data_IF_374373136888
#
_entry.id   IF_374373136888
#
_cell.length_a   1.000
_cell.length_b   1.000
_cell.length_c   1.000
_cell.angle_alpha   90.00
_cell.angle_beta   90.00
_cell.angle_gamma   90.00
#
_symmetry.space_group_name_H-M   'P 1'
#
loop_
_entity.id
_entity.type
_entity.pdbx_description
1 polymer ?
#
# COMPACT_ATOMS: atom_id res chain seq x y z
N UNK A 1 7.65 28.99 50.32
CA UNK A 1 7.59 27.90 51.35
C UNK A 1 8.67 26.64 50.49
N UNK A 2 9.09 26.38 51.42
CA UNK A 2 10.37 25.30 50.57
C UNK A 2 9.87 24.11 50.53
N UNK A 3 10.09 23.03 49.37
CA UNK A 3 10.53 21.51 49.28
C UNK A 3 10.23 20.68 50.35
N UNK A 4 9.69 19.81 50.31
CA UNK A 4 10.05 18.15 50.64
C UNK A 4 9.59 17.16 49.19
N UNK A 5 10.62 16.80 48.28
CA UNK A 5 11.88 15.70 48.30
C UNK A 5 10.83 14.13 48.67
N UNK A 6 11.04 13.88 47.39
CA UNK A 6 10.94 12.16 47.04
C UNK A 6 12.39 11.63 46.75
N UNK A 7 12.99 10.61 47.16
CA UNK A 7 14.12 10.01 47.00
C UNK A 7 14.51 9.17 45.55
N UNK A 8 15.22 9.59 44.47
CA UNK A 8 15.21 8.43 43.47
C UNK A 8 15.77 7.37 43.80
N UNK A 9 15.53 6.25 43.80
CA UNK A 9 16.60 5.03 44.20
C UNK A 9 16.85 4.91 42.28
N UNK A 10 18.36 4.93 42.60
CA UNK A 10 19.12 4.33 41.49
C UNK A 10 19.02 3.10 41.33
N UNK A 11 19.17 2.38 39.96
CA UNK A 11 19.53 1.17 39.96
C UNK A 11 20.91 0.64 40.32
N UNK A 12 21.06 -0.56 41.07
CA UNK A 12 22.66 -1.45 41.10
C UNK A 12 23.01 -1.48 39.98
N UNK A 13 24.18 -0.96 39.73
CA UNK A 13 25.08 -1.20 38.23
C UNK A 13 25.11 -2.88 38.61
N UNK A 14 24.60 -3.58 37.97
CA UNK A 14 24.92 -5.20 37.66
C UNK A 14 25.97 -4.86 36.43
N UNK A 15 27.52 -5.01 37.42
CA UNK A 15 28.47 -5.35 35.95
C UNK A 15 28.23 -6.47 35.57
N UNK A 16 27.84 -6.41 34.06
CA UNK A 16 27.86 -7.46 32.99
C UNK A 16 29.34 -8.13 32.85
N UNK A 17 29.34 -9.21 32.90
CA UNK A 17 31.03 -9.86 32.36
C UNK A 17 31.39 -9.33 31.24
N UNK A 18 32.90 -9.09 30.88
CA UNK A 18 33.58 -8.75 29.56
C UNK A 18 33.18 -9.68 28.24
N UNK A 19 31.98 -8.83 27.81
CA UNK A 19 31.96 -9.76 26.56
C UNK A 19 33.26 -9.64 25.39
N UNK A 20 33.69 -10.13 24.66
CA UNK A 20 34.32 -10.48 23.43
C UNK A 20 34.15 -9.17 22.75
N UNK A 21 34.48 -7.96 22.68
CA UNK A 21 34.16 -6.69 21.42
C UNK A 21 34.02 -7.26 20.48
N UNK A 22 33.43 -7.99 19.60
CA UNK A 22 33.53 -8.15 17.82
C UNK A 22 33.65 -6.78 17.69
N UNK A 23 34.10 -5.95 16.93
CA UNK A 23 34.14 -5.32 15.72
C UNK A 23 33.60 -5.72 14.56
N UNK A 24 32.09 -5.00 14.16
CA UNK A 24 31.80 -5.53 12.89
C UNK A 24 31.79 -4.24 12.14
N UNK A 25 32.05 -4.46 10.61
CA UNK A 25 32.14 -3.80 9.42
C UNK A 25 30.95 -3.83 8.58
N UNK A 26 29.90 -3.06 8.43
CA UNK A 26 29.05 -3.13 7.16
C UNK A 26 29.10 -2.20 6.28
N UNK A 27 29.36 -2.78 4.90
CA UNK A 27 29.37 -2.08 4.02
C UNK A 27 27.98 -1.97 3.35
N UNK A 28 27.92 -0.95 3.40
CA UNK A 28 26.21 -0.39 2.76
C UNK A 28 26.03 1.03 1.68
N UNK A 29 25.02 1.47 1.35
CA UNK A 29 24.50 2.06 0.46
C UNK A 29 24.27 3.19 1.88
N UNK A 30 24.22 4.65 1.77
CA UNK A 30 23.48 5.84 2.87
C UNK A 30 22.09 5.38 2.53
N UNK A 31 21.70 4.74 3.96
CA UNK A 31 19.97 4.45 3.68
C UNK A 31 19.74 5.08 5.33
N UNK A 32 18.56 5.06 5.31
CA UNK A 32 17.75 5.80 6.71
C UNK A 32 17.99 4.30 7.58
N UNK A 33 18.81 3.47 7.76
CA UNK A 33 18.92 2.03 8.03
C UNK A 33 20.55 2.23 8.54
N UNK A 34 21.41 2.86 7.82
CA UNK A 34 22.36 3.33 8.74
C UNK A 34 22.92 3.83 10.08
N UNK A 35 21.57 4.80 10.21
CA UNK A 35 21.24 5.26 11.51
C UNK A 35 20.56 4.40 12.49
N UNK A 36 19.84 3.56 12.31
CA UNK A 36 19.48 2.38 13.38
C UNK A 36 21.19 1.30 13.47
N UNK A 37 21.57 0.99 12.55
CA UNK A 37 22.37 0.25 13.03
C UNK A 37 23.32 0.95 13.52
N UNK A 38 24.23 2.08 13.20
CA UNK A 38 24.75 3.14 14.49
C UNK A 38 24.28 3.26 15.71
N UNK A 39 23.15 3.14 15.82
CA UNK A 39 22.56 3.45 17.28
C UNK A 39 22.48 2.05 18.24
N UNK A 40 22.22 0.62 17.61
CA UNK A 40 22.10 -0.37 18.28
C UNK A 40 23.52 -1.13 18.49
N UNK A 41 24.11 -1.23 17.55
CA UNK A 41 25.44 -1.36 17.17
C UNK A 41 26.53 -0.26 18.38
N UNK A 42 26.59 0.61 18.28
CA UNK A 42 27.30 2.03 18.77
C UNK A 42 28.83 1.82 18.22
N UNK A 43 30.05 1.66 19.39
CA UNK A 43 30.99 1.21 18.66
C UNK A 43 31.65 0.26 18.74
N UNK A 44 30.80 -0.74 18.82
CA UNK A 44 31.02 -2.12 18.54
C UNK A 44 30.40 -2.32 16.97
N UNK A 45 30.46 -1.52 16.49
CA UNK A 45 29.82 -1.03 14.43
C UNK A 45 30.67 -0.21 14.13
N UNK A 46 31.40 -0.80 12.88
CA UNK A 46 31.64 0.50 12.09
C UNK A 46 31.32 0.48 10.63
N UNK A 47 30.37 1.09 10.20
CA UNK A 47 30.14 1.39 8.72
C UNK A 47 30.94 2.17 7.57
N UNK A 48 31.47 1.10 6.73
CA UNK A 48 31.95 2.20 5.45
C UNK A 48 30.70 2.05 4.22
N UNK A 49 30.67 3.35 4.01
CA UNK A 49 29.85 3.45 2.37
C UNK A 49 30.69 3.08 1.53
N UNK A 50 30.48 2.37 0.62
CA UNK A 50 31.16 2.36 -0.61
C UNK A 50 30.62 1.43 -1.70
N UNK A 51 29.90 2.18 -2.69
CA UNK A 51 29.53 1.52 -3.97
C UNK A 51 28.09 2.43 -3.75
N UNK A 52 27.13 2.34 -5.16
CA UNK A 52 26.15 3.04 -5.49
C UNK A 52 24.82 1.73 -5.43
N UNK A 53 25.31 0.52 -5.34
CA UNK A 53 24.24 -0.06 -5.36
C UNK A 53 24.81 -1.62 -4.18
N UNK A 54 24.10 -2.40 -4.12
CA UNK A 54 24.51 -3.55 -3.36
C UNK A 54 25.79 -4.19 -3.85
N UNK A 55 25.66 -4.65 -5.16
CA UNK A 55 27.03 -5.49 -5.44
C UNK A 55 28.25 -4.71 -5.34
N UNK A 56 28.37 -3.39 -5.39
CA UNK A 56 29.36 -2.86 -5.22
C UNK A 56 30.00 -2.92 -3.54
N UNK A 57 28.99 -2.78 -2.80
CA UNK A 57 29.17 -2.59 -1.28
C UNK A 57 29.59 -3.97 -0.91
N UNK A 58 29.03 -5.22 -1.49
CA UNK A 58 29.37 -6.30 -1.02
C UNK A 58 30.82 -7.15 -1.72
N UNK A 59 31.20 -6.56 -2.73
CA UNK A 59 32.31 -6.83 -3.38
C UNK A 59 33.65 -5.79 -2.66
N UNK A 60 32.88 -5.13 -1.86
CA UNK A 60 33.68 -4.18 -1.04
C UNK A 60 33.72 -5.02 -0.03
N UNK A 61 33.05 -5.43 0.71
CA UNK A 61 32.77 -6.40 1.93
C UNK A 61 33.54 -7.77 1.77
N UNK A 62 33.68 -8.22 0.97
CA UNK A 62 34.60 -9.14 0.50
C UNK A 62 36.06 -8.75 -0.61
N UNK A 63 36.81 -7.52 -0.70
CA UNK A 63 38.12 -7.16 -0.27
C UNK A 63 38.30 -6.83 0.71
N UNK A 64 37.03 -6.24 1.81
CA UNK A 64 38.09 -6.17 3.27
C UNK A 64 38.19 -7.28 4.17
N UNK A 65 37.04 -8.29 3.71
CA UNK A 65 37.40 -10.07 4.28
C UNK A 65 38.58 -10.22 3.97
N UNK A 66 39.33 -10.52 3.00
CA UNK A 66 40.25 -11.04 1.94
C UNK A 66 41.64 -9.94 2.81
N UNK A 67 41.66 -8.63 2.63
CA UNK A 67 42.48 -7.85 3.45
C UNK A 67 42.82 -7.75 4.95
N UNK A 68 41.64 -7.88 5.44
CA UNK A 68 41.92 -7.81 7.23
C UNK A 68 41.80 -9.04 7.58
N UNK A 69 41.69 -10.14 7.21
CA UNK A 69 41.47 -11.58 7.57
C UNK A 69 39.77 -11.87 8.14
N UNK A 70 39.08 -10.82 7.88
CA UNK A 70 37.77 -11.20 8.58
C UNK A 70 36.67 -11.88 8.38
N UNK A 71 35.81 -12.10 9.22
CA UNK A 71 34.71 -13.45 8.40
C UNK A 71 33.71 -12.45 8.00
N UNK A 72 33.04 -12.71 7.17
CA UNK A 72 32.06 -12.54 6.02
C UNK A 72 30.71 -12.82 6.50
N UNK A 73 29.57 -12.42 7.70
CA UNK A 73 28.31 -13.10 7.90
C UNK A 73 27.37 -12.69 6.72
N UNK A 74 26.95 -14.33 5.82
CA UNK A 74 26.08 -14.06 5.04
C UNK A 74 24.66 -14.01 5.48
N UNK A 75 23.92 -13.28 4.43
CA UNK A 75 22.85 -13.03 4.99
C UNK A 75 21.88 -13.90 4.99
N UNK A 76 22.08 -15.30 4.30
CA UNK A 76 21.08 -16.70 4.27
C UNK A 76 21.64 -17.55 4.19
N UNK A 77 22.71 -17.41 3.14
CA UNK A 77 23.64 -18.77 2.51
C UNK A 77 25.11 -19.22 3.08
N UNK A 78 24.69 -19.75 4.42
CA UNK A 78 25.36 -20.13 5.41
C UNK A 78 24.86 -21.19 6.48
N UNK A 79 25.13 -22.53 6.67
CA UNK A 79 24.44 -23.34 7.00
C UNK A 79 24.30 -22.90 9.15
N UNK A 80 25.00 -22.01 9.43
CA UNK A 80 24.52 -21.85 10.96
C UNK A 80 23.33 -20.48 10.65
N UNK A 81 23.71 -19.75 9.61
CA UNK A 81 22.31 -19.15 9.67
C UNK A 81 20.80 -19.32 9.45
N UNK A 82 20.82 -20.61 8.36
CA UNK A 82 20.24 -21.14 7.89
C UNK A 82 19.05 -22.08 9.28
N UNK A 83 20.47 -22.32 10.52
CA UNK A 83 20.20 -23.32 11.50
C UNK A 83 19.17 -22.21 12.10
N UNK A 84 20.27 -20.94 12.53
CA UNK A 84 19.28 -20.13 13.40
C UNK A 84 18.47 -19.66 12.77
N UNK A 85 17.95 -19.82 11.78
CA UNK A 85 16.43 -19.52 10.64
C UNK A 85 15.26 -20.58 11.79
N UNK A 86 16.08 -21.88 11.33
CA UNK A 86 15.22 -22.93 12.00
C UNK A 86 14.26 -22.70 13.37
N UNK A 87 15.15 -22.00 14.22
CA UNK A 87 14.56 -22.25 15.65
C UNK A 87 13.06 -21.33 15.65
N UNK A 88 12.99 -20.63 14.28
CA UNK A 88 11.16 -20.15 14.36
C UNK A 88 10.27 -21.39 13.55
N UNK A 89 10.88 -22.50 13.02
CA UNK A 89 10.50 -24.00 13.44
C UNK A 89 9.76 -24.46 13.92
N UNK A 90 10.83 -24.89 15.09
CA UNK A 90 11.01 -24.99 16.48
C UNK A 90 9.53 -24.60 17.55
N UNK A 91 9.73 -23.15 16.84
CA UNK A 91 8.90 -22.28 18.14
C UNK A 91 7.47 -22.86 17.57
N UNK A 92 6.79 -22.81 16.18
CA UNK A 92 5.71 -22.94 15.55
C UNK A 92 4.95 -24.15 16.22
N UNK A 93 6.34 -25.19 16.08
CA UNK A 93 5.58 -27.15 16.30
C UNK A 93 5.69 -27.11 17.70
N UNK A 94 6.47 -26.09 18.69
CA UNK A 94 6.12 -26.21 20.35
C UNK A 94 4.62 -25.67 20.87
N UNK A 95 4.34 -24.47 19.84
CA UNK A 95 3.28 -23.57 19.82
C UNK A 95 1.88 -24.23 19.13
N UNK A 96 1.97 -25.22 18.85
CA UNK A 96 1.12 -26.03 18.03
C UNK A 96 1.02 -27.52 18.18
N UNK A 97 1.83 -27.35 19.59
CA UNK A 97 1.21 -29.72 20.05
C UNK A 97 0.08 -29.66 20.48
N UNK A 98 -0.20 -31.03 19.48
CA UNK A 98 -1.50 -31.36 19.53
C UNK A 98 -2.46 -30.28 19.40
N UNK A 99 -2.38 -29.79 18.21
CA UNK A 99 -2.88 -28.79 17.18
C UNK A 99 -2.92 -29.18 15.80
N UNK A 100 -4.48 -29.09 15.00
CA UNK A 100 -4.42 -29.14 14.16
C UNK A 100 -2.85 -28.15 12.84
N UNK A 101 -2.24 -28.59 12.40
CA UNK A 101 -1.58 -27.54 11.76
C UNK A 101 -1.57 -28.33 10.05
N UNK A 102 -1.84 -27.81 9.36
CA UNK A 102 -1.78 -28.03 7.60
C UNK A 102 -0.37 -27.67 6.84
N UNK A 103 -0.27 -26.47 6.87
CA UNK A 103 0.85 -25.63 6.00
C UNK A 103 1.16 -24.44 7.14
N UNK A 104 2.76 -24.44 6.72
CA UNK A 104 3.52 -23.08 7.23
C UNK A 104 3.98 -22.16 6.10
N UNK A 105 3.53 -21.11 6.05
CA UNK A 105 3.93 -20.07 4.70
C UNK A 105 4.87 -19.40 5.49
N UNK A 106 6.01 -19.38 4.60
CA UNK A 106 7.40 -18.57 5.03
C UNK A 106 7.85 -17.49 3.62
N UNK A 107 8.00 -16.34 4.00
CA UNK A 107 8.87 -15.36 2.70
C UNK A 107 9.99 -16.10 2.40
N UNK A 108 10.07 -15.94 0.82
CA UNK A 108 11.44 -16.17 0.63
C UNK A 108 12.13 -14.95 -0.06
N UNK A 109 13.27 -14.50 -0.14
CA UNK A 109 14.34 -13.74 -0.92
C UNK A 109 15.56 -14.87 -1.07
N UNK A 110 16.25 -14.92 -0.40
CA UNK A 110 17.83 -15.76 -0.51
C UNK A 110 17.32 -17.49 -0.32
N UNK A 111 16.30 -17.31 0.57
CA UNK A 111 15.68 -18.84 0.83
C UNK A 111 16.35 -19.15 2.21
N UNK A 112 16.98 -18.34 3.25
CA UNK A 112 17.59 -18.83 4.38
C UNK A 112 17.00 -19.09 5.43
N UNK A 113 15.53 -18.31 5.36
CA UNK A 113 14.37 -19.01 6.48
C UNK A 113 13.57 -19.77 6.05
N UNK A 114 13.50 -20.18 4.79
CA UNK A 114 12.25 -20.70 4.09
C UNK A 114 13.06 -22.22 4.02
N UNK A 115 14.39 -22.59 4.04
CA UNK A 115 15.41 -23.72 4.57
C UNK A 115 15.35 -24.04 5.60
N UNK A 116 15.82 -23.39 6.63
CA UNK A 116 15.48 -23.73 7.93
C UNK A 116 14.71 -23.58 8.71
N UNK A 117 13.59 -23.40 8.70
CA UNK A 117 12.13 -23.56 8.73
C UNK A 117 10.96 -24.76 7.56
N UNK A 118 11.93 -25.10 6.60
CA UNK A 118 11.51 -26.32 6.13
C UNK A 118 12.18 -27.85 6.46
N UNK A 119 13.04 -27.32 7.23
CA UNK A 119 14.18 -29.12 7.58
C UNK A 119 13.47 -29.13 8.51
N UNK A 120 13.64 -28.28 10.00
CA UNK A 120 13.28 -28.76 10.82
C UNK A 120 11.34 -28.91 10.94
N UNK A 121 10.32 -28.29 10.25
CA UNK A 121 9.33 -28.97 10.21
C UNK A 121 9.39 -30.08 9.48
N UNK A 122 9.72 -30.50 8.29
CA UNK A 122 9.87 -32.20 7.85
C UNK A 122 10.46 -32.71 8.72
N UNK A 123 11.53 -32.36 9.68
CA UNK A 123 12.09 -33.42 10.56
C UNK A 123 11.21 -34.29 11.45
N UNK A 124 10.40 -33.43 12.01
CA UNK A 124 9.20 -33.65 13.28
C UNK A 124 7.77 -33.72 12.75
N UNK A 125 7.41 -33.20 11.58
CA UNK A 125 6.17 -33.22 11.25
C UNK A 125 6.15 -33.38 10.32
N UNK A 126 6.86 -33.86 8.96
CA UNK A 126 6.47 -34.49 7.77
C UNK A 126 5.50 -34.03 6.99
N UNK A 127 4.10 -34.50 7.71
CA UNK A 127 2.88 -34.21 7.64
C UNK A 127 2.38 -32.83 6.74
N UNK A 128 2.96 -31.82 7.55
CA UNK A 128 2.57 -30.10 8.09
C UNK A 128 3.41 -30.01 6.35
N UNK A 129 3.27 -29.01 5.72
CA UNK A 129 3.37 -28.63 4.28
C UNK A 129 4.16 -27.30 4.74
N UNK A 130 5.18 -26.93 3.88
CA UNK A 130 6.04 -25.66 4.11
C UNK A 130 6.13 -24.91 2.68
N UNK A 131 5.65 -23.83 2.54
CA UNK A 131 5.29 -23.62 1.56
C UNK A 131 6.26 -21.80 1.53
N UNK A 132 6.93 -21.65 0.26
CA UNK A 132 7.63 -20.67 0.55
C UNK A 132 7.12 -19.65 -0.53
N UNK A 133 6.98 -18.38 -0.52
CA UNK A 133 5.99 -17.60 -0.61
C UNK A 133 7.04 -16.21 -0.96
N UNK A 134 7.15 -15.85 -2.50
CA UNK A 134 7.56 -14.73 -3.18
C UNK A 134 7.03 -13.82 -3.42
N UNK A 135 7.25 -12.23 -3.93
CA UNK A 135 7.19 -11.46 -4.85
C UNK A 135 7.06 -12.11 -6.52
N UNK A 136 6.18 -11.53 -7.02
CA UNK A 136 5.81 -12.15 -8.36
C UNK A 136 7.33 -11.62 -9.39
N UNK A 137 7.59 -10.05 -9.05
CA UNK A 137 8.66 -9.38 -9.39
C UNK A 137 10.22 -9.86 -8.85
N UNK A 138 9.88 -10.65 -8.02
CA UNK A 138 11.49 -11.33 -7.52
C UNK A 138 11.63 -13.04 -7.38
N UNK A 139 10.87 -13.89 -8.09
CA UNK A 139 10.40 -15.42 -7.95
C UNK A 139 11.70 -16.12 -7.91
N UNK A 140 12.94 -15.93 -7.36
CA UNK A 140 14.27 -16.18 -7.49
C UNK A 140 14.03 -17.79 -7.19
N UNK A 141 13.54 -17.89 -6.23
CA UNK A 141 13.56 -19.75 -5.63
C UNK A 141 12.50 -20.71 -6.37
N UNK A 142 11.81 -19.96 -6.48
CA UNK A 142 10.18 -20.52 -7.46
C UNK A 142 11.00 -20.48 -9.02
N UNK A 143 11.69 -19.84 -9.74
CA UNK A 143 12.21 -19.90 -10.95
C UNK A 143 13.22 -21.02 -10.44
N UNK A 144 14.12 -21.31 -9.73
CA UNK A 144 15.60 -22.26 -9.32
C UNK A 144 14.92 -23.49 -9.44
N UNK A 145 13.69 -23.84 -8.45
CA UNK A 145 12.80 -24.94 -8.24
C UNK A 145 12.36 -25.55 -9.29
N UNK A 146 12.03 -24.39 -9.89
CA UNK A 146 10.78 -25.25 -11.42
C UNK A 146 12.00 -25.82 -12.46
N UNK A 147 13.46 -24.68 -12.38
CA UNK A 147 14.31 -25.62 -13.84
C UNK A 147 15.24 -26.51 -12.78
N UNK A 148 15.11 -26.93 -11.68
CA UNK A 148 16.26 -27.54 -10.98
C UNK A 148 17.33 -27.50 -10.43
N UNK A 149 17.67 -26.20 -10.85
CA UNK A 149 19.14 -25.53 -11.06
C UNK A 149 19.04 -23.77 -10.58
N UNK A 150 19.80 -23.29 -9.72
CA UNK A 150 19.61 -22.10 -9.52
C UNK A 150 19.94 -20.97 -10.62
N UNK A 151 18.76 -20.09 -10.37
CA UNK A 151 18.19 -19.43 -11.51
C UNK A 151 18.50 -17.67 -11.59
N UNK A 152 19.39 -17.35 -11.80
CA UNK A 152 19.88 -15.61 -12.08
C UNK A 152 18.83 -14.48 -12.53
N UNK A 153 18.12 -14.27 -11.60
CA UNK A 153 17.24 -13.11 -12.21
C UNK A 153 17.44 -11.76 -12.81
N UNK A 154 17.59 -11.26 -14.02
CA UNK A 154 17.81 -10.01 -14.78
C UNK A 154 17.55 -8.95 -13.77
N UNK A 155 16.16 -8.79 -13.24
CA UNK A 155 15.62 -8.12 -12.47
C UNK A 155 15.18 -8.30 -11.42
N UNK A 156 14.75 -7.42 -9.98
CA UNK A 156 14.07 -8.03 -9.33
C UNK A 156 13.33 -6.71 -8.52
N UNK A 157 11.77 -6.63 -8.73
CA UNK A 157 11.20 -5.58 -7.95
C UNK A 157 11.73 -4.84 -6.52
N UNK A 158 11.55 -3.83 -6.22
CA UNK A 158 12.36 -3.29 -5.09
C UNK A 158 10.91 -2.99 -3.57
N UNK A 159 10.02 -3.29 -4.41
CA UNK A 159 8.75 -3.25 -3.10
C UNK A 159 9.10 -4.30 -1.88
N UNK A 160 9.18 -5.00 -1.89
CA UNK A 160 9.12 -6.12 -0.89
C UNK A 160 11.11 -6.39 -1.34
N UNK A 161 11.51 -5.06 -0.60
CA UNK A 161 13.17 -4.86 -0.84
C UNK A 161 13.63 -6.10 0.33
N UNK A 162 12.99 -6.37 1.68
CA UNK A 162 13.67 -7.43 2.38
C UNK A 162 13.84 -8.88 1.64
N UNK A 163 13.23 -9.22 0.66
CA UNK A 163 13.20 -10.63 -0.18
C UNK A 163 13.47 -10.25 -1.78
N UNK A 164 14.12 -9.16 -2.03
CA UNK A 164 14.87 -8.86 -3.57
C UNK A 164 16.20 -9.30 -3.91
N UNK A 165 15.88 -10.36 -4.20
CA UNK A 165 17.44 -11.07 -4.34
C UNK A 165 17.05 -12.00 -5.73
N UNK A 166 18.04 -11.35 -6.59
CA UNK A 166 18.62 -11.75 -7.86
C UNK A 166 19.15 -13.28 -8.06
N UNK A 167 19.58 -14.22 -7.28
CA UNK A 167 20.26 -15.08 -7.04
C UNK A 167 20.37 -16.30 -5.70
N UNK A 168 19.31 -16.98 -5.42
CA UNK A 168 19.39 -17.30 -4.20
C UNK A 168 20.56 -18.62 -4.15
N UNK A 169 20.50 -18.57 -2.52
CA UNK A 169 21.75 -19.51 -1.85
C UNK A 169 22.12 -20.41 -2.52
N UNK A 170 23.33 -21.26 -2.55
CA UNK A 170 23.60 -22.78 -2.75
C UNK A 170 22.59 -23.68 -1.92
N UNK A 171 23.28 -23.78 -0.54
CA UNK A 171 22.64 -24.62 0.27
C UNK A 171 21.35 -24.36 0.44
N UNK A 172 20.91 -23.08 0.60
CA UNK A 172 19.61 -22.95 0.50
C UNK A 172 18.57 -23.29 -0.61
N UNK A 173 19.31 -23.30 -1.90
CA UNK A 173 18.44 -23.98 -2.82
C UNK A 173 18.45 -25.62 -2.66
N UNK A 174 19.56 -26.14 -2.17
CA UNK A 174 19.81 -27.96 -1.86
C UNK A 174 18.76 -27.80 -0.93
N UNK A 175 18.08 -27.84 0.19
CA UNK A 175 17.83 -27.81 1.24
C UNK A 175 16.24 -27.42 0.79
N UNK A 176 15.87 -26.56 -0.17
CA UNK A 176 14.42 -26.06 -0.51
C UNK A 176 14.25 -27.46 -1.67
N UNK A 177 14.73 -27.43 -2.57
CA UNK A 177 14.61 -28.59 -3.37
C UNK A 177 13.95 -29.98 -2.28
N UNK A 178 14.86 -30.89 -1.39
CA UNK A 178 14.38 -31.53 -0.67
C UNK A 178 13.46 -31.59 0.12
N UNK A 179 13.21 -30.27 0.53
CA UNK A 179 11.81 -30.08 2.04
C UNK A 179 10.33 -28.73 1.74
N UNK A 180 10.69 -28.32 0.50
CA UNK A 180 10.14 -27.62 0.47
C UNK A 180 8.97 -28.17 -0.33
N UNK A 181 7.52 -28.04 -0.13
CA UNK A 181 6.39 -28.52 -1.00
C UNK A 181 5.60 -27.83 -2.42
N UNK A 182 5.97 -26.46 -2.28
CA UNK A 182 5.70 -25.41 -2.98
C UNK A 182 6.06 -24.47 -3.02
N UNK A 183 6.66 -23.28 -3.83
CA UNK A 183 6.13 -21.85 -3.70
C UNK A 183 4.91 -21.33 -4.14
N UNK A 184 4.72 -20.18 -3.73
CA UNK A 184 3.53 -19.39 -4.45
C UNK A 184 4.04 -17.94 -4.50
N UNK A 185 3.90 -17.23 -5.85
CA UNK A 185 4.02 -16.03 -6.29
C UNK A 185 2.82 -15.36 -5.98
N UNK A 186 3.08 -13.65 -5.30
CA UNK A 186 2.14 -12.93 -5.05
C UNK A 186 2.11 -11.41 -5.86
N UNK A 187 1.62 -10.74 -6.16
CA UNK A 187 1.51 -9.63 -6.60
C UNK A 187 1.77 -8.15 -5.57
N UNK A 188 1.86 -6.59 -5.89
CA UNK A 188 2.32 -5.72 -5.18
C UNK A 188 0.79 -5.43 -4.51
N UNK A 189 -0.40 -5.70 -5.43
CA UNK A 189 -1.35 -5.69 -4.52
C UNK A 189 -2.04 -6.64 -3.53
N UNK A 190 -1.40 -7.90 -3.84
CA UNK A 190 -1.90 -9.01 -2.87
C UNK A 190 -1.05 -8.45 -1.64
N UNK A 191 0.37 -7.98 -1.91
CA UNK A 191 1.35 -7.89 -0.74
C UNK A 191 0.61 -6.27 0.06
N UNK A 192 -0.10 -5.53 -0.58
CA UNK A 192 -0.53 -4.22 0.02
C UNK A 192 -1.86 -4.85 1.20
N UNK A 193 -2.81 -5.82 0.37
CA UNK A 193 -3.94 -5.86 0.93
C UNK A 193 -3.62 -6.73 2.24
N UNK A 194 -2.38 -7.82 2.13
CA UNK A 194 -1.96 -8.42 3.48
C UNK A 194 -1.48 -7.22 4.58
N UNK A 195 -0.57 -6.55 3.85
CA UNK A 195 -0.26 -5.50 4.95
C UNK A 195 -1.45 -5.10 6.08
N UNK A 196 -2.63 -4.35 5.12
CA UNK A 196 -3.73 -3.88 5.59
C UNK A 196 -4.91 -5.02 6.44
N UNK A 197 -5.01 -6.33 5.82
CA UNK A 197 -5.42 -7.29 6.63
C UNK A 197 -4.89 -7.33 7.93
N UNK A 198 -2.87 -7.79 8.07
CA UNK A 198 -2.33 -7.66 9.25
C UNK A 198 -2.55 -6.55 10.29
N UNK A 199 -2.46 -5.20 9.62
CA UNK A 199 -2.53 -4.18 10.54
C UNK A 199 -4.02 -4.08 10.99
N UNK A 200 -5.48 -4.42 10.39
CA UNK A 200 -6.52 -4.20 10.77
C UNK A 200 -6.82 -5.64 12.40
N UNK A 201 -6.25 -6.47 11.96
CA UNK A 201 -5.93 -7.96 12.92
C UNK A 201 -5.50 -7.70 14.18
N UNK A 202 -4.33 -7.66 14.21
CA UNK A 202 -3.28 -7.00 15.27
C UNK A 202 -2.44 -5.97 15.43
N UNK A 203 -3.13 -5.08 14.47
CA UNK A 203 -2.29 -3.55 14.65
C UNK A 203 -0.86 -3.40 14.79
N UNK A 204 -0.43 -4.80 14.01
CA UNK A 204 0.61 -4.97 13.79
C UNK A 204 1.33 -3.79 12.16
N UNK A 205 2.02 -3.03 12.41
CA UNK A 205 2.54 -2.58 10.79
C UNK A 205 3.35 -3.69 10.32
N UNK A 206 3.34 -3.84 9.24
CA UNK A 206 4.34 -5.03 8.37
C UNK A 206 4.77 -4.66 7.34
N UNK A 207 6.41 -4.67 7.16
CA UNK A 207 7.12 -4.58 6.05
C UNK A 207 6.25 -5.42 4.96
N UNK A 208 6.47 -4.83 3.39
CA UNK A 208 6.19 -5.72 2.41
C UNK A 208 6.64 -7.18 2.51
N UNK A 209 7.75 -7.55 2.63
CA UNK A 209 8.57 -8.65 2.52
C UNK A 209 7.85 -9.68 4.47
N UNK A 210 7.02 -8.66 5.00
CA UNK A 210 6.85 -9.25 6.64
C UNK A 210 5.63 -9.57 6.17
N UNK A 211 5.09 -8.69 5.13
CA UNK A 211 2.98 -9.66 4.75
C UNK A 211 3.47 -10.56 3.77
N UNK A 212 4.01 -10.96 3.02
CA UNK A 212 4.10 -11.87 1.68
C UNK A 212 3.43 -13.25 2.13
N UNK A 213 4.15 -13.87 3.74
CA UNK A 213 3.71 -14.93 3.89
C UNK A 213 1.66 -14.89 4.23
N UNK A 214 1.55 -13.94 4.85
CA UNK A 214 -0.11 -13.43 4.41
C UNK A 214 -0.50 -13.55 2.92
N UNK A 215 -0.32 -12.98 2.24
CA UNK A 215 -0.62 -12.80 0.94
C UNK A 215 -0.38 -14.44 0.30
N UNK A 216 0.64 -14.75 0.55
CA UNK A 216 0.38 -16.21 0.23
C UNK A 216 -0.41 -17.10 1.12
N UNK A 217 -1.03 -17.26 1.84
CA UNK A 217 -2.19 -18.36 2.74
C UNK A 217 -3.72 -17.48 1.79
N UNK A 218 -3.85 -16.32 1.48
CA UNK A 218 -5.00 -15.68 1.04
C UNK A 218 -5.43 -16.40 -0.12
N UNK A 219 -3.85 -16.29 -1.06
CA UNK A 219 -4.08 -16.65 -2.54
C UNK A 219 -4.07 -18.58 -2.16
N UNK A 220 -3.63 -19.28 -1.69
CA UNK A 220 -3.72 -20.71 -1.50
C UNK A 220 -4.68 -20.76 -1.17
N UNK A 221 -5.30 -20.31 -0.06
CA UNK A 221 -6.57 -20.61 -0.23
C UNK A 221 -7.64 -20.37 -1.06
N UNK A 222 -7.87 -19.32 -1.73
CA UNK A 222 -8.83 -18.46 -3.00
C UNK A 222 -8.30 -19.89 -4.13
N UNK A 223 -7.31 -19.55 -4.48
CA UNK A 223 -6.89 -20.97 -5.45
C UNK A 223 -7.18 -22.35 -5.74
N UNK A 224 -7.06 -22.69 -3.94
CA UNK A 224 -7.12 -24.36 -3.90
C UNK A 224 -9.07 -24.54 -3.41
N UNK A 225 -9.12 -23.49 -3.18
CA UNK A 225 -11.16 -23.40 -2.85
C UNK A 225 -11.30 -23.91 -1.69
N UNK A 226 -10.33 -23.57 -0.67
CA UNK A 226 -9.92 -24.50 1.14
C UNK A 226 -11.00 -23.70 1.41
N UNK A 227 -11.70 -24.31 2.36
CA UNK A 227 -12.68 -24.18 3.33
C UNK A 227 -12.41 -24.80 4.97
N UNK A 228 -11.99 -24.01 5.86
CA UNK A 228 -10.98 -24.49 6.81
C UNK A 228 -9.79 -25.05 6.85
N UNK A 229 -9.05 -26.02 7.77
CA UNK A 229 -7.45 -25.85 8.26
C UNK A 229 -6.87 -24.94 9.07
N UNK A 230 -5.78 -25.56 9.55
CA UNK A 230 -5.07 -24.49 10.42
C UNK A 230 -3.61 -23.92 9.80
N UNK A 231 -3.61 -22.92 9.42
CA UNK A 231 -2.21 -22.41 8.22
C UNK A 231 -1.57 -21.54 9.46
N UNK A 232 -0.51 -21.49 9.64
CA UNK A 232 0.68 -20.45 10.00
C UNK A 232 1.46 -19.71 9.23
N UNK A 233 1.33 -18.52 9.21
CA UNK A 233 1.88 -17.30 8.25
C UNK A 233 3.24 -16.92 9.02
N UNK A 234 4.41 -16.63 8.46
CA UNK A 234 5.73 -15.85 9.32
C UNK A 234 5.22 -14.54 8.96
N UNK A 235 5.18 -13.41 10.07
CA UNK A 235 5.45 -11.96 9.59
C UNK A 235 6.68 -11.74 9.95
N UNK A 236 7.41 -11.30 8.81
CA UNK A 236 9.14 -12.04 8.88
C UNK A 236 9.87 -10.15 9.47
N UNK A 237 8.84 -9.04 9.30
CA UNK A 237 9.40 -8.08 9.53
C UNK A 237 8.59 -6.53 9.33
N UNK A 238 9.19 -5.34 10.19
CA UNK A 238 8.77 -4.38 10.08
C UNK A 238 9.13 -2.76 10.24
N UNK A 239 9.62 -3.40 9.62
CA UNK A 239 11.26 -1.85 9.24
C UNK A 239 10.57 -1.08 7.88
N UNK A 240 9.45 -0.56 7.90
CA UNK A 240 8.73 0.46 6.70
C UNK A 240 9.39 1.59 7.46
N UNK A 241 9.46 2.73 5.78
CA UNK A 241 9.02 4.07 6.12
C UNK A 241 7.54 4.63 6.21
N UNK A 242 6.58 5.34 7.27
CA UNK A 242 5.65 5.69 7.07
C UNK A 242 5.43 6.49 5.92
N UNK A 243 5.81 6.71 4.99
CA UNK A 243 5.86 7.40 4.06
C UNK A 243 5.55 6.98 2.63
N UNK A 244 5.84 4.95 3.26
CA UNK A 244 5.50 4.10 1.83
C UNK A 244 4.07 3.52 2.51
N UNK A 245 3.53 4.07 3.77
CA UNK A 245 2.14 3.59 3.72
C UNK A 245 1.19 4.27 3.39
N UNK A 246 1.62 5.33 2.60
CA UNK A 246 0.43 6.17 2.02
C UNK A 246 0.24 5.51 0.57
N UNK A 247 1.28 4.86 -0.49
CA UNK A 247 1.10 3.74 -1.07
C UNK A 247 0.59 2.46 -1.51
N UNK A 248 1.14 2.07 -0.07
CA UNK A 248 0.29 0.49 0.57
C UNK A 248 -1.27 0.96 0.55
N UNK A 249 -2.04 1.69 1.30
CA UNK A 249 -3.14 2.59 1.51
C UNK A 249 -3.87 2.57 0.16
N UNK A 250 -2.82 3.50 -0.88
CA UNK A 250 -3.38 3.65 -2.06
C UNK A 250 -4.06 2.36 -3.13
N UNK A 251 -3.36 1.28 -3.03
CA UNK A 251 -3.09 -0.12 -3.20
C UNK A 251 -4.30 -1.20 -2.27
N UNK A 252 -3.88 -1.25 -0.91
CA UNK A 252 -4.58 -2.11 -0.92
C UNK A 252 -6.49 -1.79 0.17
N UNK A 253 -6.65 -0.75 -0.77
CA UNK A 253 -7.77 -0.13 -0.98
C UNK A 253 -8.49 -0.85 -2.26
N UNK A 254 -8.53 -2.29 -2.23
CA UNK A 254 -9.47 -3.28 -3.30
C UNK A 254 -10.99 -3.08 -2.83
N UNK A 255 -11.63 -2.22 -1.88
CA UNK A 255 -13.17 -2.13 -1.78
C UNK A 255 -13.24 -0.83 -2.68
N UNK A 256 -12.28 0.00 -2.82
CA UNK A 256 -12.52 1.28 -4.22
C UNK A 256 -12.75 0.64 -5.29
N UNK A 257 -14.02 0.70 -5.71
CA UNK A 257 -13.93 0.47 -7.49
C UNK A 257 -13.40 1.93 -7.95
N UNK A 258 -12.63 1.76 -9.33
CA UNK A 258 -12.60 3.48 -10.03
C UNK A 258 -13.18 2.99 -11.18
N UNK A 259 -14.07 4.50 -11.66
CA UNK A 259 -14.64 3.46 -12.80
C UNK A 259 -14.70 5.59 -13.76
N UNK A 260 -14.91 5.47 -14.87
CA UNK A 260 -15.29 6.72 -15.88
C UNK A 260 -16.64 6.34 -16.38
N UNK A 261 -17.51 7.28 -15.82
CA UNK A 261 -19.01 7.24 -16.27
C UNK A 261 -19.28 8.49 -17.22
N UNK A 262 -20.03 8.04 -18.28
CA UNK A 262 -20.41 9.06 -19.26
C UNK A 262 -21.84 9.35 -18.58
N UNK A 263 -21.98 10.57 -18.71
CA UNK A 263 -23.87 11.23 -18.56
C UNK A 263 -24.05 12.00 -19.59
N UNK A 264 -25.29 12.05 -19.86
CA UNK A 264 -25.86 13.29 -20.43
C UNK A 264 -25.15 14.73 -19.81
N UNK A 265 -24.89 15.64 -20.54
CA UNK A 265 -24.00 17.03 -19.63
C UNK A 265 -25.97 18.09 -19.75
N UNK A 266 -26.41 17.82 -18.68
CA UNK A 266 -27.87 18.48 -18.35
C UNK A 266 -28.27 18.78 -16.79
N UNK A 267 -28.82 19.96 -16.56
CA UNK A 267 -28.77 20.09 -14.90
C UNK A 267 -29.60 18.89 -14.38
N UNK A 268 -28.67 18.44 -12.75
CA UNK A 268 -29.45 17.71 -12.15
C UNK A 268 -28.44 16.18 -12.82
N UNK A 269 -27.96 16.49 -13.90
CA UNK A 269 -27.22 15.29 -13.99
C UNK A 269 -26.18 14.19 -12.79
N UNK A 270 -25.68 15.20 -12.33
CA UNK A 270 -24.64 14.68 -11.03
C UNK A 270 -25.29 14.03 -9.68
N UNK A 271 -26.39 14.79 -10.01
CA UNK A 271 -27.43 14.62 -8.42
C UNK A 271 -28.21 13.29 -8.83
N UNK A 272 -28.49 12.89 -10.25
CA UNK A 272 -29.32 11.60 -10.32
C UNK A 272 -28.32 10.80 -10.78
N UNK A 273 -27.06 10.72 -10.82
CA UNK A 273 -25.92 9.50 -10.67
C UNK A 273 -25.80 9.59 -9.49
N UNK A 274 -25.73 10.97 -8.78
CA UNK A 274 -25.22 10.49 -6.74
C UNK A 274 -26.26 9.61 -6.27
N UNK A 275 -28.18 10.05 -6.86
CA UNK A 275 -28.85 9.24 -6.21
C UNK A 275 -29.09 8.20 -6.47
N UNK A 276 -28.86 7.34 -7.48
CA UNK A 276 -28.11 6.02 -7.97
C UNK A 276 -27.39 4.95 -7.17
N UNK A 277 -26.39 6.05 -6.99
CA UNK A 277 -25.25 5.13 -6.34
C UNK A 277 -25.44 5.34 -5.07
N UNK A 278 -26.32 5.99 -3.92
CA UNK A 278 -26.65 6.41 -3.09
C UNK A 278 -28.06 4.92 -2.62
N UNK A 279 -28.77 4.68 -3.24
CA UNK A 279 -29.95 3.62 -3.81
C UNK A 279 -29.02 2.46 -3.55
N UNK A 280 -27.97 2.23 -4.60
CA UNK A 280 -27.22 0.94 -4.23
C UNK A 280 -26.16 0.46 -2.84
N UNK A 281 -26.41 1.52 -2.39
CA UNK A 281 -26.02 1.78 -0.66
C UNK A 281 -24.69 1.49 -1.16
N UNK A 282 -23.65 2.18 -2.08
CA UNK A 282 -22.39 3.02 -2.24
C UNK A 282 -22.36 3.50 -1.97
N UNK A 283 -20.81 4.08 -1.04
CA UNK A 283 -20.36 5.14 -0.89
C UNK A 283 -19.32 5.84 -1.90
N UNK A 284 -19.71 6.77 -2.63
CA UNK A 284 -18.58 8.18 -3.71
C UNK A 284 -17.66 7.72 -2.47
N UNK A 285 -16.40 7.85 -3.15
CA UNK A 285 -15.46 8.13 -2.12
C UNK A 285 -14.58 9.77 -2.91
N UNK A 286 -14.47 9.06 -4.41
CA UNK A 286 -13.43 10.34 -5.32
C UNK A 286 -14.68 10.68 -6.68
N UNK A 287 -14.80 11.88 -6.51
CA UNK A 287 -15.79 12.29 -7.82
C UNK A 287 -14.97 13.51 -8.86
N UNK A 288 -14.35 13.47 -9.68
CA UNK A 288 -13.72 14.42 -10.52
C UNK A 288 -14.18 14.81 -11.80
N UNK A 289 -14.44 15.78 -12.15
CA UNK A 289 -15.27 16.76 -13.54
C UNK A 289 -14.55 17.62 -13.85
N UNK A 290 -14.64 17.92 -15.04
CA UNK A 290 -14.51 19.45 -16.04
C UNK A 290 -15.36 19.01 -17.12
N UNK A 291 -15.84 20.76 -17.35
CA UNK A 291 -16.79 20.79 -17.99
C UNK A 291 -15.91 21.02 -19.53
N UNK A 292 -16.40 19.92 -20.64
CA UNK A 292 -15.13 19.71 -21.87
C UNK A 292 -15.75 19.19 -23.08
N UNK A 293 -17.27 18.83 -23.14
CA UNK A 293 -18.29 18.75 -24.46
C UNK A 293 -19.18 19.36 -23.63
N UNK A 294 -19.98 19.68 -24.96
CA UNK A 294 -21.78 20.54 -24.54
C UNK A 294 -22.76 19.37 -24.19
N UNK A 295 -22.93 18.32 -24.41
CA UNK A 295 -23.87 17.37 -24.71
C UNK A 295 -23.48 16.39 -23.57
N UNK A 296 -22.42 16.06 -23.65
CA UNK A 296 -22.05 14.78 -22.80
C UNK A 296 -20.86 15.44 -21.44
N UNK A 297 -20.71 14.44 -20.02
CA UNK A 297 -19.97 14.81 -19.24
C UNK A 297 -19.23 13.62 -18.81
N UNK A 298 -18.44 13.56 -18.81
CA UNK A 298 -17.10 12.64 -18.39
C UNK A 298 -16.45 12.77 -16.99
N UNK A 299 -16.77 11.73 -16.11
CA UNK A 299 -16.59 11.76 -14.83
C UNK A 299 -15.72 10.76 -14.16
N UNK A 300 -14.60 10.94 -13.85
CA UNK A 300 -13.97 10.14 -12.99
C UNK A 300 -14.09 9.73 -11.74
N UNK A 301 -14.53 8.51 -11.53
CA UNK A 301 -14.98 9.00 -10.28
C UNK A 301 -14.40 7.34 -9.46
N UNK A 302 -14.94 7.13 -7.78
CA UNK A 302 -14.56 6.07 -7.14
C UNK A 302 -15.47 5.69 -6.18
N UNK A 303 -16.06 4.35 -5.78
CA UNK A 303 -16.98 4.38 -4.53
C UNK A 303 -16.55 3.27 -4.10
N UNK A 304 -16.75 3.34 -2.57
CA UNK A 304 -16.56 2.38 -1.74
C UNK A 304 -17.48 0.94 -1.74
N UNK A 305 -17.52 -0.12 -1.51
CA UNK A 305 -18.18 -1.35 -1.58
C UNK A 305 -17.76 -2.27 -0.68
N UNK A 306 -18.85 -2.86 0.19
CA UNK A 306 -18.34 -4.02 0.85
C UNK A 306 -17.55 -5.33 0.61
N UNK A 307 -17.80 -5.59 -1.05
CA UNK A 307 -17.43 -6.40 -1.72
C UNK A 307 -17.31 -6.47 -3.14
N UNK A 308 -16.51 -7.40 -4.05
CA UNK A 308 -15.94 -7.15 -5.35
C UNK A 308 -17.41 -7.52 -5.98
N UNK A 309 -18.37 -8.80 -5.51
CA UNK A 309 -19.78 -8.85 -6.10
C UNK A 309 -20.79 -7.67 -6.24
N UNK A 310 -20.61 -7.22 -4.81
CA UNK A 310 -21.34 -5.73 -5.04
C UNK A 310 -20.97 -5.07 -5.48
N UNK A 311 -19.66 -4.34 -5.95
CA UNK A 311 -18.92 -3.43 -6.89
C UNK A 311 -19.87 -4.43 -8.41
N UNK A 312 -19.46 -5.10 -9.09
CA UNK A 312 -19.82 -5.57 -10.19
C UNK A 312 -21.15 -5.86 -10.53
N UNK A 313 -21.88 -5.44 -9.44
CA UNK A 313 -23.71 -5.31 -9.34
C UNK A 313 -23.95 -4.16 -9.96
N UNK A 314 -23.40 -3.15 -8.98
CA UNK A 314 -23.23 -1.86 -9.19
C UNK A 314 -23.08 -1.53 -10.63
N UNK A 315 -22.02 -1.60 -11.18
CA UNK A 315 -21.71 -1.45 -12.54
C UNK A 315 -22.52 -1.90 -13.62
N UNK A 316 -23.03 -3.22 -13.41
CA UNK A 316 -24.28 -4.04 -14.16
C UNK A 316 -25.06 -3.03 -14.14
N UNK A 317 -25.83 -2.52 -13.07
CA UNK A 317 -27.29 -1.70 -12.80
C UNK A 317 -26.98 -0.44 -13.22
N UNK A 318 -26.12 -0.06 -13.19
CA UNK A 318 -25.56 1.81 -13.64
C UNK A 318 -25.50 1.24 -15.11
N UNK A 319 -25.10 0.58 -15.94
CA UNK A 319 -25.09 0.06 -17.32
C UNK A 319 -26.60 -0.15 -17.80
N UNK A 320 -27.20 -0.75 -17.11
CA UNK A 320 -28.64 -0.86 -17.30
C UNK A 320 -29.45 0.21 -17.39
N UNK A 321 -29.15 1.35 -16.48
CA UNK A 321 -29.91 2.28 -16.42
C UNK A 321 -29.59 3.64 -17.23
N UNK A 322 -28.83 3.03 -18.28
CA UNK A 322 -28.56 3.56 -19.33
C UNK A 322 -27.32 4.94 -18.95
N UNK A 323 -26.47 4.58 -18.24
CA UNK A 323 -25.36 5.58 -18.06
C UNK A 323 -23.89 4.81 -18.86
N UNK A 324 -23.02 4.93 -19.30
CA UNK A 324 -21.92 4.82 -19.85
C UNK A 324 -20.76 4.55 -18.93
N UNK A 325 -20.62 3.36 -18.30
CA UNK A 325 -19.69 2.96 -17.66
C UNK A 325 -18.31 2.63 -17.90
N UNK A 326 -17.39 2.58 -17.57
CA UNK A 326 -16.10 1.90 -18.26
C UNK A 326 -15.19 1.59 -16.54
N UNK A 327 -15.03 0.25 -16.47
CA UNK A 327 -14.60 -0.15 -15.20
C UNK A 327 -13.00 -0.30 -15.66
N UNK A 328 -12.35 1.16 -14.34
CA UNK A 328 -10.83 1.38 -14.18
C UNK A 328 -10.36 0.47 -13.26
N UNK A 329 -10.98 -0.39 -12.87
CA UNK A 329 -10.54 -1.48 -11.70
C UNK A 329 -8.77 -2.62 -11.71
N UNK A 330 -8.51 -2.25 -12.89
CA UNK A 330 -6.82 -2.66 -13.66
C UNK A 330 -6.81 -2.02 -14.53
N UNK A 331 -6.57 -0.31 -14.42
CA UNK A 331 -6.08 -0.11 -15.34
C UNK A 331 -4.63 1.08 -14.78
N UNK A 332 -4.15 0.82 -14.82
CA UNK A 332 -2.86 1.40 -14.18
C UNK A 332 -2.26 3.26 -14.36
N UNK A 333 -2.79 2.97 -15.63
CA UNK A 333 -2.89 4.67 -16.02
C UNK A 333 -4.08 5.41 -15.24
N UNK A 334 -5.01 4.90 -15.19
CA UNK A 334 -5.78 5.18 -14.03
C UNK A 334 -5.98 5.34 -12.74
N UNK A 335 -5.24 4.24 -11.95
CA UNK A 335 -4.66 4.10 -10.82
C UNK A 335 -3.99 5.04 -10.33
N UNK A 336 -2.70 4.89 -11.14
CA UNK A 336 -1.56 5.58 -10.88
C UNK A 336 -1.34 7.49 -10.80
N UNK A 337 -2.32 7.64 -12.33
CA UNK A 337 -2.22 8.85 -12.82
C UNK A 337 -3.54 9.94 -13.16
N UNK A 338 -4.43 9.24 -13.79
CA UNK A 338 -5.56 10.15 -14.41
C UNK A 338 -6.19 10.50 -12.58
N UNK A 339 -6.58 9.86 -11.98
CA UNK A 339 -7.16 9.87 -10.58
C UNK A 339 -6.93 11.51 -10.17
N UNK A 340 -5.41 12.10 -10.22
CA UNK A 340 -4.44 12.83 -9.94
C UNK A 340 -4.58 14.25 -11.18
N UNK A 341 -4.95 13.92 -12.08
CA UNK A 341 -4.91 14.74 -13.25
C UNK A 341 -6.42 15.08 -13.97
N UNK A 342 -7.65 14.18 -13.81
CA UNK A 342 -8.74 14.92 -14.04
C UNK A 342 -9.10 16.32 -13.52
N UNK A 343 -9.68 16.86 -14.77
CA UNK A 343 -9.85 18.69 -14.27
C UNK A 343 -8.95 19.09 -15.51
N UNK A 344 -8.20 19.65 -14.80
CA UNK A 344 -6.97 20.50 -16.66
C UNK A 344 -7.79 21.34 -16.64
N UNK A 345 -7.31 22.03 -18.02
CA UNK A 345 -7.78 23.80 -18.58
C UNK A 345 -8.94 22.96 -19.81
N UNK A 346 -10.08 24.02 -19.76
CA UNK A 346 -11.04 24.18 -20.66
C UNK A 346 -11.49 25.32 -21.39
N UNK A 347 -11.13 25.26 -22.65
CA UNK A 347 -11.30 25.77 -23.53
C UNK A 347 -13.13 26.59 -23.38
N UNK A 348 -14.02 26.01 -23.32
CA UNK A 348 -15.61 26.09 -23.61
C UNK A 348 -15.65 26.29 -22.07
N UNK A 349 -15.35 26.71 -21.19
CA UNK A 349 -15.44 27.47 -19.82
C UNK A 349 -15.10 29.11 -20.04
N UNK A 350 -16.17 29.66 -19.38
CA UNK A 350 -15.98 30.69 -19.50
C UNK A 350 -16.62 31.36 -18.43
N UNK A 351 -16.38 32.82 -17.74
CA UNK A 351 -16.86 33.25 -16.68
C UNK A 351 -16.86 32.62 -15.70
N UNK A 352 -16.09 31.58 -15.19
CA UNK A 352 -15.54 30.74 -14.23
C UNK A 352 -15.35 31.20 -13.12
N UNK A 353 -16.12 31.44 -12.15
CA UNK A 353 -16.05 31.68 -10.80
C UNK A 353 -15.40 30.31 -9.78
N UNK A 354 -14.22 30.19 -9.12
CA UNK A 354 -14.24 28.42 -8.08
C UNK A 354 -14.24 28.93 -6.94
N UNK A 355 -14.78 28.44 -6.20
CA UNK A 355 -15.18 28.03 -4.86
C UNK A 355 -14.77 26.83 -4.21
N UNK A 356 -14.12 26.84 -2.89
CA UNK A 356 -13.81 25.45 -2.06
C UNK A 356 -14.39 25.42 -0.90
N UNK A 357 -15.90 24.82 -0.81
CA UNK A 357 -16.29 24.52 0.08
C UNK A 357 -15.59 23.38 1.19
N UNK A 358 -16.43 23.62 2.38
CA UNK A 358 -16.31 22.37 3.09
C UNK A 358 -17.04 21.93 4.25
N UNK A 359 -17.49 21.11 4.09
CA UNK A 359 -18.43 20.08 4.45
C UNK A 359 -18.10 19.33 6.26
N UNK A 360 -18.42 19.08 7.06
CA UNK A 360 -18.53 17.67 7.61
C UNK A 360 -18.85 16.52 7.00
N UNK A 361 -18.11 15.34 6.84
CA UNK A 361 -18.10 14.13 6.10
C UNK A 361 -19.15 13.25 6.64
N UNK A 362 -20.15 13.07 6.70
CA UNK A 362 -21.12 12.34 7.10
C UNK A 362 -21.96 11.16 6.05
N UNK A 363 -22.66 10.48 6.23
CA UNK A 363 -23.35 9.85 5.08
C UNK A 363 -24.31 10.47 4.47
N UNK A 364 -24.34 10.69 3.73
CA UNK A 364 -25.64 11.64 2.67
C UNK A 364 -24.84 12.98 2.59
N UNK A 365 -23.79 13.52 3.38
CA UNK A 365 -23.55 15.30 2.95
C UNK A 365 -23.10 15.41 1.47
N UNK A 366 -22.73 14.58 0.89
CA UNK A 366 -22.61 15.31 -0.75
C UNK A 366 -23.51 15.10 -1.27
N UNK A 367 -24.46 14.10 -0.94
CA UNK A 367 -25.88 14.43 -1.85
C UNK A 367 -26.73 15.74 -1.54
N UNK A 368 -26.17 15.82 -0.07
CA UNK A 368 -27.27 17.19 0.43
C UNK A 368 -26.44 18.66 -0.12
N UNK A 369 -25.41 18.73 -0.35
CA UNK A 369 -24.51 19.41 -0.87
C UNK A 369 -25.09 19.63 -2.37
N UNK A 370 -25.47 18.60 -2.82
CA UNK A 370 -25.70 18.75 -4.35
C UNK A 370 -27.12 19.07 -5.05
N UNK A 371 -27.75 18.64 -3.80
CA UNK A 371 -29.12 19.16 -3.74
C UNK A 371 -29.16 20.73 -3.30
N UNK A 372 -28.66 21.07 -2.56
CA UNK A 372 -28.95 22.19 -1.94
C UNK A 372 -28.06 23.57 -3.50
N UNK A 373 -27.17 22.72 -4.11
CA UNK A 373 -26.77 23.24 -5.16
C UNK A 373 -27.02 23.52 -6.39
N UNK A 374 -28.01 22.50 -6.56
CA UNK A 374 -29.01 22.63 -7.75
C UNK A 374 -30.31 23.40 -7.50
N UNK A 375 -30.93 22.98 -5.97
CA UNK A 375 -32.19 23.59 -5.87
C UNK A 375 -31.99 25.29 -5.58
N UNK A 376 -30.84 26.13 -5.75
CA UNK A 376 -30.83 27.46 -5.57
C UNK A 376 -29.76 28.15 -7.00
N UNK A 377 -29.41 27.34 -7.74
CA UNK A 377 -28.40 28.08 -9.10
C UNK A 377 -29.29 27.53 -10.39
N UNK A 378 -29.12 28.49 -11.05
CA UNK A 378 -29.25 29.04 -12.50
C UNK A 378 -28.22 28.67 -13.24
N UNK A 379 -26.91 28.72 -12.28
CA UNK A 379 -25.61 28.19 -13.09
C UNK A 379 -24.91 26.71 -13.13
N UNK A 380 -24.29 27.09 -14.51
CA UNK A 380 -23.44 25.77 -14.81
C UNK A 380 -22.48 25.40 -14.01
N UNK A 381 -22.51 24.20 -13.62
CA UNK A 381 -21.01 24.04 -12.76
C UNK A 381 -20.02 23.74 -14.15
N UNK A 382 -18.99 24.17 -13.91
CA UNK A 382 -18.05 23.93 -14.58
C UNK A 382 -16.65 22.91 -14.21
N UNK A 383 -16.47 22.96 -12.92
CA UNK A 383 -15.69 22.20 -12.16
C UNK A 383 -16.34 21.54 -11.35
N UNK A 384 -16.17 20.23 -10.68
CA UNK A 384 -16.00 19.41 -9.53
C UNK A 384 -15.22 18.44 -9.48
N UNK A 385 -14.31 18.47 -8.09
CA UNK A 385 -13.48 17.77 -7.21
C UNK A 385 -14.18 17.28 -5.90
N UNK A 386 -14.36 16.10 -5.97
CA UNK A 386 -14.86 15.66 -4.41
C UNK A 386 -13.39 14.80 -4.41
N UNK A 387 -12.87 14.88 -2.85
CA UNK A 387 -11.90 13.57 -2.28
C UNK A 387 -12.18 13.10 -1.10
N UNK A 388 -12.69 12.54 -0.83
CA UNK A 388 -12.89 11.92 0.67
C UNK A 388 -11.41 11.37 1.19
N UNK A 389 -10.41 12.19 2.11
CA UNK A 389 -9.38 11.40 2.55
C UNK A 389 -9.85 10.72 3.76
N UNK A 390 -10.89 10.32 4.26
CA UNK A 390 -11.11 10.07 5.91
C UNK A 390 -10.33 11.09 6.51
N UNK A 391 -10.49 12.24 6.16
CA UNK A 391 -10.70 13.49 6.92
C UNK A 391 -12.11 13.83 7.52
N UNK A 392 -12.32 14.10 9.08
CA UNK A 392 -13.46 14.32 9.30
C UNK A 392 -13.91 15.79 8.90
N UNK A 393 -13.70 16.28 7.98
CA UNK A 393 -13.76 17.07 6.85
C UNK A 393 -13.88 17.13 5.22
N UNK A 394 -14.63 16.89 4.84
CA UNK A 394 -15.18 16.69 2.99
C UNK A 394 -14.71 18.30 2.52
N UNK A 395 -14.03 18.42 1.41
CA UNK A 395 -13.12 19.25 0.97
C UNK A 395 -13.98 19.15 -0.91
N UNK A 396 -14.71 20.24 -1.17
CA UNK A 396 -14.91 20.05 -2.65
C UNK A 396 -14.77 21.15 -3.01
N UNK A 397 -14.04 21.06 -4.52
CA UNK A 397 -13.71 22.66 -5.33
C UNK A 397 -14.97 22.50 -6.18
N UNK A 398 -15.76 23.51 -6.58
CA UNK A 398 -16.53 24.09 -7.42
C UNK A 398 -16.01 25.11 -8.60
N UNK A 399 -16.56 25.05 -9.65
CA UNK A 399 -15.99 25.92 -10.64
C UNK A 399 -17.96 26.47 -11.26
N UNK A 400 -18.52 27.43 -10.98
CA UNK A 400 -19.88 28.15 -11.58
C UNK A 400 -19.01 28.75 -12.98
N UNK A 401 -20.27 28.57 -13.65
CA UNK A 401 -19.86 29.63 -15.18
C UNK A 401 -21.13 30.79 -14.52
N UNK A 402 -21.05 31.90 -13.65
CA UNK A 402 -21.40 33.16 -13.44
C UNK A 402 -21.88 34.25 -14.81
N UNK A 403 -22.62 34.69 -15.68
CA UNK A 403 -22.43 35.59 -16.60
C UNK A 403 -22.09 36.89 -16.21
N UNK A 404 -21.35 37.54 -16.74
CA UNK A 404 -21.20 39.23 -16.22
C UNK A 404 -22.89 39.91 -15.95
N UNK A 405 -22.99 40.27 -14.74
CA UNK A 405 -24.21 40.81 -14.57
C UNK A 405 -25.36 40.22 -13.58
N UNK A 406 -24.77 38.76 -13.48
CA UNK A 406 -25.51 38.39 -12.37
C UNK A 406 -24.34 38.00 -10.94
N UNK A 407 -23.68 38.62 -10.87
CA UNK A 407 -22.10 38.56 -9.53
C UNK A 407 -23.42 38.28 -8.24
N UNK A 408 -24.18 39.94 -8.52
CA UNK A 408 -25.13 40.17 -7.07
C UNK A 408 -25.86 39.63 -6.51
N UNK A 409 -26.92 38.55 -6.79
CA UNK A 409 -27.53 36.80 -7.14
C UNK A 409 -26.85 35.74 -6.89
N UNK A 410 -25.70 36.25 -7.83
CA UNK A 410 -24.59 34.90 -7.20
C UNK A 410 -24.09 35.43 -5.78
N UNK A 411 -23.72 36.29 -5.15
CA UNK A 411 -23.23 36.57 -3.76
C UNK A 411 -24.38 36.49 -2.74
N UNK A 412 -25.29 36.61 -3.47
CA UNK A 412 -26.91 36.26 -2.52
C UNK A 412 -26.63 34.63 -2.26
N UNK A 413 -26.92 34.43 -2.73
CA UNK A 413 -27.00 32.66 -3.25
C UNK A 413 -25.77 32.08 -2.44
N UNK A 414 -24.34 32.25 -2.36
CA UNK A 414 -23.22 32.08 -1.59
C UNK A 414 -23.70 32.77 -0.12
N UNK A 415 -24.19 33.55 -0.12
CA UNK A 415 -24.59 33.88 1.05
C UNK A 415 -26.06 32.77 1.86
N UNK A 416 -26.73 32.36 1.13
CA UNK A 416 -27.95 31.69 1.35
C UNK A 416 -27.12 30.04 1.58
N UNK A 417 -26.06 29.66 0.93
CA UNK A 417 -25.66 27.87 1.17
C UNK A 417 -24.76 28.30 2.56
N UNK A 418 -25.44 27.35 3.26
CA UNK A 418 -24.99 26.88 5.05
C UNK A 418 -23.47 26.20 4.64
N UNK A 419 -22.63 26.67 4.06
CA UNK A 419 -21.42 25.62 3.89
C UNK A 419 -20.42 26.52 3.73
N UNK A 420 -19.35 26.86 4.67
CA UNK A 420 -18.41 27.32 4.77
C UNK A 420 -17.65 27.38 3.08
N UNK A 421 -16.92 28.71 2.78
CA UNK A 421 -16.28 28.94 1.28
C UNK A 421 -15.75 29.37 0.94
N UNK A 422 -14.85 29.18 0.38
CA UNK A 422 -13.23 30.49 -0.14
C UNK A 422 -13.89 30.45 -1.56
N UNK A 423 -13.87 32.01 -1.68
CA UNK A 423 -13.06 32.36 -3.29
C UNK A 423 -12.29 31.91 -3.80
N UNK A 424 -11.56 31.06 -4.59
CA UNK A 424 -10.52 30.66 -5.20
C UNK A 424 -10.08 31.45 -6.59
N UNK A 425 -11.19 32.10 -7.41
CA UNK A 425 -11.11 32.50 -8.57
C UNK A 425 -9.80 33.41 -8.59
N UNK A 426 -9.40 33.87 -7.81
CA UNK A 426 -7.91 35.05 -7.98
C UNK A 426 -6.79 33.99 -7.38
N UNK A 427 -7.09 32.62 -7.36
CA UNK A 427 -5.69 32.16 -6.93
C UNK A 427 -4.72 31.95 -8.25
N UNK A 428 -3.73 31.86 -8.01
CA UNK A 428 -2.33 32.22 -8.75
C UNK A 428 -2.71 30.10 -9.18
N UNK A 429 -2.44 29.35 -8.70
CA UNK A 429 -2.61 27.98 -9.06
C UNK A 429 -3.79 27.80 -10.38
N UNK A 430 -5.33 28.26 -9.95
CA UNK A 430 -6.01 27.99 -10.29
C UNK A 430 -5.64 28.79 -12.12
N UNK A 431 -5.55 30.12 -12.00
CA UNK A 431 -5.23 30.52 -13.01
C UNK A 431 -4.18 30.17 -14.29
N UNK A 432 -3.22 29.80 -13.04
CA UNK A 432 -1.97 28.66 -14.18
C UNK A 432 -2.32 27.24 -14.58
N UNK A 433 -3.15 26.78 -13.98
CA UNK A 433 -3.51 25.43 -14.33
C UNK A 433 -4.49 24.98 -14.96
N UNK A 434 -6.17 25.32 -14.41
CA UNK A 434 -7.22 25.15 -14.52
C UNK A 434 -7.89 26.10 -15.43
N UNK A 435 -8.09 27.34 -14.86
CA UNK A 435 -8.36 28.73 -16.13
C UNK A 435 -8.32 28.93 -17.17
N UNK A 436 -9.35 29.03 -18.37
CA UNK A 436 -9.11 29.19 -19.63
C UNK A 436 -7.78 30.40 -19.38
N UNK A 437 -7.00 30.05 -20.18
CA UNK A 437 -6.12 31.58 -21.19
C UNK A 437 -7.04 32.33 -21.74
N UNK A 438 -6.77 33.44 -21.18
CA UNK A 438 -7.46 35.42 -21.65
C UNK A 438 -6.19 35.30 -23.10
#
# INVERSE_FOLDING_TARGET
MRRSSCPSQRPRSRSRPSSSTVRRRISSRMTSDCKYIVNSGGDAVKIILHGNNFDEAAAEARRIEAAEGRTMILPFDDPLVIAGQGTIGMEILQQTTGKPLDAVFVCCGGGGMLAGVANWVKHFRPSVKVIGVEAADAAGMTASLAAGKRVELDQVGLFADGAAVKLVGEETFRICQAHVDEMITVTTDDICAAIKTGFNDTRVVLEPAGALAIAGVDRYIKDKKLRGGTYCAITSGANMDFTRLRFVSERADSAETLISVKIDERPGAFERLHSYMDAEGVRITEFSYRYSEKDNAHICMSFQSPSREQSDSVLARLSGAGFSVEDLRENELAKVHARHLAGGKSVLVGNERLFRFEFADKPGALKAFLTHMHGGSTWNISLFHYRNHGADIGRVLVGFQVPPGDEGRFGEYLRAVAYHHVDETDNPVYKQFLARNE
#
